data_IF_734402920955
#
_entry.id   IF_734402920955
#
_cell.length_a   1.000
_cell.length_b   1.000
_cell.length_c   1.000
_cell.angle_alpha   90.00
_cell.angle_beta   90.00
_cell.angle_gamma   90.00
#
_symmetry.space_group_name_H-M   'P 1'
#
loop_
_entity.id
_entity.type
_entity.pdbx_description
1 polymer ?
#
# COMPACT_ATOMS: atom_id res chain seq x y z
N UNK A 1 36.36 46.36 -16.54
CA UNK A 1 35.29 46.26 -15.02
C UNK A 1 33.74 46.43 -16.21
N UNK A 2 33.39 45.26 -16.13
CA UNK A 2 32.16 44.80 -16.68
C UNK A 2 30.83 45.52 -16.96
N UNK A 3 30.02 45.93 -17.85
CA UNK A 3 29.11 46.87 -18.02
C UNK A 3 27.78 46.68 -17.55
N UNK A 4 27.53 46.99 -16.28
CA UNK A 4 26.05 46.48 -15.64
C UNK A 4 24.94 47.76 -16.40
N UNK A 5 24.52 46.71 -17.54
CA UNK A 5 23.16 47.27 -17.87
C UNK A 5 21.97 46.87 -17.70
N UNK A 6 21.04 48.01 -16.98
CA UNK A 6 20.14 47.27 -16.25
C UNK A 6 18.86 46.65 -17.20
N UNK A 7 19.19 46.21 -18.09
CA UNK A 7 18.17 45.30 -19.14
C UNK A 7 18.92 44.05 -18.85
N UNK A 8 20.51 44.01 -18.36
CA UNK A 8 20.48 42.44 -17.94
C UNK A 8 19.80 41.58 -16.60
N UNK A 9 20.01 42.72 -15.93
CA UNK A 9 19.14 42.61 -14.62
C UNK A 9 18.08 42.72 -14.54
N UNK A 10 17.02 43.07 -15.37
CA UNK A 10 15.46 42.69 -15.30
C UNK A 10 15.08 41.29 -16.31
N UNK A 11 15.97 41.06 -17.11
CA UNK A 11 16.55 39.89 -17.76
C UNK A 11 16.97 38.53 -16.52
N UNK A 12 17.61 38.75 -15.47
CA UNK A 12 18.41 37.95 -15.17
C UNK A 12 17.24 37.67 -13.46
N UNK A 13 16.50 38.79 -13.09
CA UNK A 13 15.34 38.41 -12.50
C UNK A 13 14.04 37.72 -12.63
N UNK A 14 13.68 38.04 -13.94
CA UNK A 14 12.81 37.10 -14.78
C UNK A 14 13.20 35.89 -14.90
N UNK A 15 14.30 35.22 -15.06
CA UNK A 15 14.97 34.25 -15.38
C UNK A 15 14.67 33.69 -14.05
N UNK A 16 15.69 34.66 -12.81
CA UNK A 16 15.32 33.61 -11.64
C UNK A 16 13.11 33.02 -10.89
N UNK A 17 12.43 34.17 -11.68
CA UNK A 17 11.32 34.10 -11.22
C UNK A 17 10.68 32.67 -12.23
N UNK A 18 11.14 32.77 -13.24
CA UNK A 18 11.20 31.18 -13.93
C UNK A 18 11.50 29.92 -13.42
N UNK A 19 12.83 30.45 -12.70
CA UNK A 19 13.52 29.00 -11.89
C UNK A 19 12.47 28.61 -10.57
N UNK A 20 12.41 29.92 -10.14
CA UNK A 20 11.49 29.38 -8.45
C UNK A 20 10.33 29.06 -8.69
N UNK A 21 9.69 29.53 -9.74
CA UNK A 21 8.32 29.22 -10.23
C UNK A 21 8.13 27.69 -11.01
N UNK A 22 9.30 26.89 -11.08
CA UNK A 22 9.49 25.68 -12.16
C UNK A 22 9.28 26.21 -13.39
N UNK A 23 8.73 27.02 -14.12
CA UNK A 23 8.11 27.29 -15.23
C UNK A 23 9.56 26.42 -15.99
N UNK A 24 10.76 26.84 -15.59
CA UNK A 24 11.96 26.25 -16.48
C UNK A 24 11.88 24.65 -16.37
N UNK A 25 11.96 24.38 -15.47
CA UNK A 25 11.73 22.52 -15.02
C UNK A 25 10.71 21.68 -16.09
N UNK A 26 9.58 22.68 -15.93
CA UNK A 26 8.79 22.21 -16.67
C UNK A 26 8.66 21.82 -18.22
N UNK A 27 8.86 22.78 -19.14
CA UNK A 27 9.31 23.36 -20.29
C UNK A 27 10.51 22.18 -20.45
N UNK A 28 11.77 21.63 -19.22
CA UNK A 28 13.10 21.24 -19.81
C UNK A 28 12.13 19.63 -19.94
N UNK A 29 11.20 19.13 -18.98
CA UNK A 29 10.47 18.34 -18.93
C UNK A 29 9.77 17.70 -19.84
N UNK A 30 9.20 18.65 -20.92
CA UNK A 30 8.22 18.32 -22.01
C UNK A 30 9.07 18.59 -23.28
N UNK A 31 10.34 19.10 -23.23
CA UNK A 31 11.03 19.06 -24.05
C UNK A 31 12.35 18.19 -24.52
N UNK A 32 12.38 17.23 -23.32
CA UNK A 32 12.94 16.19 -23.23
C UNK A 32 11.92 14.61 -23.27
N UNK A 33 10.69 14.99 -23.11
CA UNK A 33 9.69 13.96 -23.77
C UNK A 33 9.81 13.95 -24.98
N UNK A 34 9.64 14.67 -25.84
CA UNK A 34 9.96 15.28 -27.36
C UNK A 34 10.80 14.58 -28.15
N UNK A 35 12.06 15.13 -27.22
CA UNK A 35 13.25 14.42 -27.40
C UNK A 35 13.30 12.46 -27.66
N UNK A 36 12.57 12.36 -26.76
CA UNK A 36 13.16 10.72 -26.80
C UNK A 36 11.25 9.79 -27.00
N UNK A 37 10.46 10.78 -28.07
CA UNK A 37 9.83 10.12 -29.07
C UNK A 37 10.52 9.31 -29.91
N UNK A 38 10.05 7.93 -30.15
CA UNK A 38 10.86 7.25 -30.91
C UNK A 38 10.44 8.18 -32.38
N UNK A 39 9.21 8.09 -32.73
CA UNK A 39 8.76 8.86 -33.91
C UNK A 39 8.19 10.10 -33.17
N UNK A 40 8.74 11.11 -33.98
CA UNK A 40 8.39 12.18 -34.04
C UNK A 40 7.26 12.72 -34.29
N UNK A 41 6.48 13.68 -33.30
CA UNK A 41 4.93 13.91 -33.61
C UNK A 41 5.10 15.30 -35.03
N UNK A 42 4.15 14.59 -35.81
CA UNK A 42 4.60 15.71 -37.00
C UNK A 42 4.30 16.96 -36.75
N UNK A 43 3.04 17.35 -35.95
CA UNK A 43 3.14 18.70 -34.99
C UNK A 43 3.53 18.96 -33.56
N UNK A 44 4.76 19.16 -33.25
CA UNK A 44 5.35 19.59 -32.10
C UNK A 44 4.78 20.38 -31.15
N UNK A 45 4.07 21.40 -31.81
CA UNK A 45 3.58 22.30 -30.92
C UNK A 45 1.96 22.02 -30.13
N UNK A 46 1.55 21.02 -30.92
CA UNK A 46 0.47 20.43 -30.83
C UNK A 46 1.07 19.24 -29.45
N UNK A 47 2.15 18.45 -29.37
CA UNK A 47 2.74 17.83 -28.38
C UNK A 47 3.02 18.64 -27.27
N UNK A 48 3.60 19.50 -27.58
CA UNK A 48 4.07 20.38 -26.09
C UNK A 48 2.66 21.04 -25.83
N UNK A 49 1.99 21.50 -26.12
CA UNK A 49 0.48 22.14 -25.61
C UNK A 49 0.21 20.75 -25.25
N UNK A 50 -0.19 19.65 -25.18
CA UNK A 50 -1.11 18.23 -24.71
C UNK A 50 -0.04 18.14 -23.15
N UNK A 51 1.36 18.27 -23.54
CA UNK A 51 2.84 18.19 -22.46
C UNK A 51 2.56 18.70 -21.35
N UNK A 52 2.43 20.45 -21.24
CA UNK A 52 2.51 21.29 -20.73
C UNK A 52 1.01 21.76 -19.78
N UNK A 53 0.02 21.76 -20.61
CA UNK A 53 -1.09 21.44 -20.26
C UNK A 53 -1.56 20.50 -18.60
N UNK A 54 -1.66 21.11 -17.71
CA UNK A 54 -2.10 21.00 -16.46
C UNK A 54 -2.02 19.55 -15.45
N UNK A 55 -1.14 18.59 -15.49
CA UNK A 55 -0.85 17.34 -14.92
C UNK A 55 -0.84 17.41 -13.41
N UNK A 56 -1.29 18.91 -13.52
CA UNK A 56 -1.65 19.06 -11.63
C UNK A 56 -2.53 17.90 -11.46
N UNK A 57 -2.62 17.37 -9.96
CA UNK A 57 -4.00 16.98 -9.88
C UNK A 57 -5.22 17.72 -9.41
N UNK A 58 -6.33 18.15 -9.89
CA UNK A 58 -6.96 19.17 -9.95
C UNK A 58 -7.53 19.08 -8.52
N UNK A 59 -7.53 19.71 -7.95
CA UNK A 59 -8.48 19.64 -6.09
C UNK A 59 -9.55 18.46 -6.19
N UNK A 60 -10.03 18.10 -7.14
CA UNK A 60 -10.70 17.33 -6.86
C UNK A 60 -10.39 15.78 -7.19
N UNK A 61 -9.22 15.37 -8.06
CA UNK A 61 -8.59 14.21 -8.58
C UNK A 61 -7.94 14.26 -6.53
N UNK A 62 -7.04 15.20 -6.38
CA UNK A 62 -6.52 14.89 -5.10
C UNK A 62 -7.43 14.54 -3.60
N UNK A 63 -9.10 15.20 -3.97
CA UNK A 63 -9.90 14.87 -2.34
C UNK A 63 -10.73 13.31 -3.65
N UNK A 64 -10.63 12.86 -4.14
CA UNK A 64 -10.97 11.55 -4.44
C UNK A 64 -10.01 10.45 -3.94
N UNK A 65 -8.34 10.70 -4.17
CA UNK A 65 -7.49 10.26 -4.03
C UNK A 65 -7.49 10.08 -2.63
N UNK A 66 -7.63 11.46 -1.73
CA UNK A 66 -7.73 11.40 -0.27
C UNK A 66 -9.21 10.33 0.28
N UNK A 67 -9.94 10.10 -0.29
CA UNK A 67 -10.89 9.19 0.43
C UNK A 67 -11.31 8.06 -0.04
N UNK A 68 -10.65 7.72 -1.16
CA UNK A 68 -9.61 6.55 -1.64
C UNK A 68 -8.98 5.66 -0.44
N UNK A 69 -8.14 6.54 -0.06
CA UNK A 69 -6.86 6.45 1.01
C UNK A 69 -7.68 5.85 2.10
N UNK A 70 -8.61 6.97 2.71
CA UNK A 70 -9.35 6.76 4.06
C UNK A 70 -10.27 5.48 4.31
N UNK A 71 -11.15 4.73 2.62
CA UNK A 71 -11.64 3.82 2.83
C UNK A 71 -10.66 2.76 2.69
N UNK A 72 -9.62 2.77 2.28
CA UNK A 72 -8.51 1.61 2.41
C UNK A 72 -8.22 1.12 3.49
N UNK A 73 -7.88 2.34 4.25
CA UNK A 73 -7.34 2.09 5.36
C UNK A 73 -8.57 1.74 6.71
N UNK A 74 -9.93 1.77 6.43
CA UNK A 74 -11.02 1.51 7.28
C UNK A 74 -10.94 -0.31 6.99
N UNK A 75 -11.05 -0.35 5.48
CA UNK A 75 -11.19 -2.17 5.27
C UNK A 75 -9.94 -3.03 5.92
N UNK A 76 -8.69 -2.16 6.18
CA UNK A 76 -7.24 -2.70 6.42
C UNK A 76 -7.38 -3.10 7.73
N UNK A 77 -8.10 -1.77 8.44
CA UNK A 77 -8.36 -1.92 10.39
C UNK A 77 -9.31 -3.34 10.50
N UNK A 78 -10.95 -3.28 9.29
CA UNK A 78 -11.78 -3.98 9.62
C UNK A 78 -11.18 -5.34 9.50
N UNK A 79 -10.50 -5.52 8.34
CA UNK A 79 -10.14 -7.14 8.17
C UNK A 79 -9.03 -7.42 8.81
N UNK A 80 -8.23 -6.17 9.88
CA UNK A 80 -7.31 -7.16 10.55
C UNK A 80 -7.61 -6.92 11.81
N UNK A 81 -9.32 -6.29 12.38
CA UNK A 81 -10.12 -6.85 13.95
C UNK A 81 -10.84 -8.38 13.24
N UNK A 82 -10.65 -8.76 12.22
CA UNK A 82 -11.46 -10.10 11.72
C UNK A 82 -10.80 -10.91 11.72
N UNK A 83 -9.49 -10.95 11.43
CA UNK A 83 -8.07 -11.89 11.24
C UNK A 83 -7.99 -12.20 12.94
N UNK A 84 -7.77 -10.81 13.93
CA UNK A 84 -7.61 -11.12 15.20
C UNK A 84 -8.48 -12.04 15.59
N UNK A 85 -10.04 -12.09 15.78
CA UNK A 85 -11.21 -12.54 16.28
C UNK A 85 -11.09 -13.87 15.63
N UNK A 86 -11.23 -14.39 14.44
CA UNK A 86 -10.80 -15.52 13.93
C UNK A 86 -9.08 -16.39 14.15
N UNK A 87 -7.95 -15.41 14.49
CA UNK A 87 -7.00 -16.09 15.34
C UNK A 87 -7.23 -16.82 16.95
N UNK A 88 -8.18 -15.94 17.49
CA UNK A 88 -8.58 -15.90 18.70
C UNK A 88 -9.56 -17.01 18.77
N UNK A 89 -10.84 -16.92 18.12
CA UNK A 89 -11.40 -18.72 17.99
C UNK A 89 -10.45 -19.62 17.81
N UNK A 90 -9.58 -19.60 16.75
CA UNK A 90 -8.78 -20.59 16.10
C UNK A 90 -7.88 -21.69 17.28
N UNK A 91 -7.43 -20.54 18.41
CA UNK A 91 -6.94 -20.71 19.51
C UNK A 91 -7.93 -21.74 20.59
N UNK A 92 -8.93 -20.99 20.66
CA UNK A 92 -9.58 -21.60 21.82
C UNK A 92 -10.11 -22.96 21.49
N UNK A 93 -10.51 -22.84 20.27
CA UNK A 93 -11.01 -24.21 19.56
C UNK A 93 -9.73 -25.51 19.70
N UNK A 94 -8.37 -25.25 19.87
CA UNK A 94 -7.88 -25.49 19.66
C UNK A 94 -6.84 -26.08 20.52
N UNK A 95 -7.30 -25.32 21.71
CA UNK A 95 -6.94 -25.63 23.27
C UNK A 95 -8.15 -26.57 23.52
N UNK A 96 -9.37 -26.15 23.33
CA UNK A 96 -10.29 -27.13 23.67
C UNK A 96 -10.36 -28.40 22.85
N UNK A 97 -9.62 -28.82 21.91
CA UNK A 97 -9.76 -29.80 21.40
C UNK A 97 -8.88 -30.75 22.29
N UNK A 98 -7.24 -29.81 22.41
CA UNK A 98 -6.42 -30.63 23.53
C UNK A 98 -6.63 -31.05 24.70
N UNK A 99 -7.56 -30.50 25.10
CA UNK A 99 -8.77 -30.49 26.60
C UNK A 99 -9.74 -32.17 26.55
N UNK A 100 -10.00 -32.21 25.52
CA UNK A 100 -10.82 -33.35 25.06
C UNK A 100 -9.73 -34.75 24.81
N UNK A 101 -8.55 -34.57 24.05
CA UNK A 101 -7.98 -35.70 24.33
C UNK A 101 -7.27 -36.06 25.31
N UNK A 102 -6.98 -34.82 26.49
CA UNK A 102 -6.22 -35.22 27.61
C UNK A 102 -7.41 -36.27 28.32
N UNK A 103 -8.57 -36.11 28.35
CA UNK A 103 -9.56 -36.71 29.15
C UNK A 103 -9.87 -38.06 28.97
N UNK A 104 -9.50 -38.33 27.48
CA UNK A 104 -9.89 -39.42 26.38
C UNK A 104 -9.16 -40.49 27.08
N UNK A 105 -8.02 -40.23 27.81
CA UNK A 105 -7.01 -41.33 27.95
C UNK A 105 -6.77 -41.51 29.19
N UNK A 106 -7.53 -41.23 30.13
CA UNK A 106 -7.64 -41.73 31.48
C UNK A 106 -8.97 -42.48 31.78
N UNK A 107 -9.81 -42.73 30.49
CA UNK A 107 -10.79 -44.40 31.25
C UNK A 107 -10.39 -45.16 30.50
N UNK A 108 -9.00 -45.77 30.07
CA UNK A 108 -8.29 -46.99 29.36
C UNK A 108 -8.03 -48.12 30.36
N UNK A 109 -7.63 -47.28 31.62
CA UNK A 109 -6.80 -47.94 32.82
C UNK A 109 -6.85 -48.58 33.74
N UNK A 110 -8.39 -48.90 34.07
CA UNK A 110 -9.28 -49.50 35.24
C UNK A 110 -10.11 -50.58 35.15
N UNK A 111 -9.80 -50.75 33.90
CA UNK A 111 -10.32 -52.26 33.62
C UNK A 111 -9.40 -53.71 33.16
N UNK A 112 -8.50 -53.89 34.13
CA UNK A 112 -8.03 -55.61 33.94
C UNK A 112 -7.59 -55.47 35.45
N UNK A 113 -8.21 -55.91 36.94
CA UNK A 113 -8.48 -57.06 37.80
C UNK A 113 -9.88 -56.96 38.56
N UNK A 114 -10.07 -57.97 38.22
CA UNK A 114 -11.00 -59.40 38.97
C UNK A 114 -11.84 -60.07 37.96
N UNK A 115 -11.16 -61.18 37.74
CA UNK A 115 -11.80 -62.56 37.49
C UNK A 115 -10.56 -63.64 37.37
N UNK A 116 -10.71 -64.14 38.42
CA UNK A 116 -10.02 -65.52 38.76
C UNK A 116 -10.70 -65.66 40.19
N UNK A 117 -12.52 -66.69 39.80
CA UNK A 117 -12.79 -67.28 40.67
C UNK A 117 -12.72 -68.47 40.57
N UNK A 118 -12.18 -68.56 41.64
CA UNK A 118 -12.30 -70.49 42.58
C UNK A 118 -12.88 -71.42 41.71
N UNK A 119 -12.28 -72.26 41.35
CA UNK A 119 -13.02 -73.80 40.89
C UNK A 119 -11.89 -74.90 40.53
N UNK A 120 -11.23 -75.62 41.16
CA UNK A 120 -10.93 -77.04 41.02
C UNK A 120 -11.11 -77.94 42.29
N UNK A 121 -11.81 -78.10 43.03
CA UNK A 121 -11.91 -79.48 43.69
C UNK A 121 -11.92 -80.68 42.66
N UNK A 122 -10.41 -81.56 43.39
CA UNK A 122 -10.77 -82.98 43.43
C UNK A 122 -9.10 -83.40 43.65
#
# INVERSE_FOLDING_TARGET
>A
MSSYRPIDSKREEFRKYLERTGVMDALTKVLVLLYEQPDKPEDALEFMRSNLGDKRPSANEIENMRTELEDAHHTIKELDKQLQLAKAAVAHAKNQLAAAQTSSKKGKEVVTDEADADSEEN
#
